data_IF_781974141063
#
_entry.id   IF_781974141063
#
_cell.length_a   1.000
_cell.length_b   1.000
_cell.length_c   1.000
_cell.angle_alpha   90.00
_cell.angle_beta   90.00
_cell.angle_gamma   90.00
#
_symmetry.space_group_name_H-M   'P 1'
#
loop_
_entity.id
_entity.type
_entity.pdbx_description
1 polymer ?
#
# COMPACT_ATOMS: atom_id res chain seq x y z
N UNK A 1 -1.77 -32.44 -0.31
CA UNK A 1 -2.92 -31.50 -0.01
C UNK A 1 -2.88 -30.92 -1.15
N UNK A 2 -4.58 -31.04 -2.22
CA UNK A 2 -4.68 -30.09 -2.87
C UNK A 2 -4.94 -28.75 -2.65
N UNK A 3 -4.04 -28.13 -2.63
CA UNK A 3 -4.81 -26.43 -1.99
C UNK A 3 -5.83 -26.29 -2.90
N UNK A 4 -6.83 -25.43 -2.12
CA UNK A 4 -7.96 -25.21 -3.15
C UNK A 4 -7.67 -24.16 -3.84
N UNK A 5 -8.11 -23.24 -4.86
CA UNK A 5 -7.87 -21.91 -5.54
C UNK A 5 -8.89 -21.29 -5.09
N UNK A 6 -8.62 -19.70 -3.94
CA UNK A 6 -9.88 -18.95 -3.58
C UNK A 6 -9.51 -17.76 -4.36
N UNK A 7 -10.60 -16.93 -4.55
CA UNK A 7 -10.61 -15.62 -4.66
C UNK A 7 -10.26 -14.32 -3.73
N UNK A 8 -9.41 -13.68 -4.10
CA UNK A 8 -8.89 -12.55 -3.06
C UNK A 8 -8.62 -11.20 -3.94
N UNK A 9 -8.51 -10.18 -3.20
CA UNK A 9 -8.28 -8.77 -3.14
C UNK A 9 -6.96 -8.39 -2.94
N UNK A 10 -6.21 -7.93 -4.52
CA UNK A 10 -4.93 -7.15 -4.19
C UNK A 10 -5.36 -5.51 -4.11
N UNK A 11 -4.89 -4.89 -2.99
CA UNK A 11 -4.78 -3.59 -2.93
C UNK A 11 -3.15 -3.42 -3.04
N UNK A 12 -3.38 -2.11 -4.20
CA UNK A 12 -1.95 -1.48 -4.41
C UNK A 12 -1.87 -0.13 -3.79
N UNK A 13 -0.60 0.63 -2.86
CA UNK A 13 -0.88 1.64 -2.63
C UNK A 13 0.17 2.17 -3.01
N UNK A 14 0.14 3.50 -3.55
CA UNK A 14 1.66 3.92 -4.04
C UNK A 14 2.09 5.28 -3.49
N UNK A 15 2.81 5.58 -2.48
CA UNK A 15 3.35 6.63 -1.89
C UNK A 15 4.71 6.89 -1.15
N UNK A 16 5.03 7.95 -0.61
CA UNK A 16 6.69 8.00 -0.51
C UNK A 16 6.95 7.12 0.45
N UNK A 17 8.10 7.02 0.45
CA UNK A 17 8.96 5.76 1.16
C UNK A 17 8.71 6.05 2.71
N UNK A 18 8.91 7.65 3.06
CA UNK A 18 8.17 7.82 4.35
C UNK A 18 7.10 7.30 5.07
N UNK A 19 6.29 6.95 4.54
CA UNK A 19 4.85 6.61 4.86
C UNK A 19 5.25 4.97 4.98
N UNK A 20 5.71 4.52 4.77
CA UNK A 20 5.71 2.64 4.48
C UNK A 20 5.47 2.48 6.14
N UNK A 21 6.28 2.67 7.51
CA UNK A 21 6.46 2.20 8.57
C UNK A 21 4.63 2.14 9.05
N UNK A 22 4.50 3.42 8.90
CA UNK A 22 2.87 3.91 9.65
C UNK A 22 1.94 2.99 9.22
N UNK A 23 2.11 3.21 7.17
CA UNK A 23 0.80 2.45 6.82
C UNK A 23 0.91 0.99 6.82
N UNK A 24 2.26 0.01 6.81
CA UNK A 24 2.77 -1.48 6.94
C UNK A 24 2.10 -2.14 8.61
N UNK A 25 1.96 -0.90 9.37
CA UNK A 25 1.66 -0.93 11.18
C UNK A 25 -0.11 -1.18 10.99
N UNK A 26 -0.75 0.25 10.45
CA UNK A 26 -1.95 0.49 10.30
C UNK A 26 -2.65 -1.24 9.15
N UNK A 27 -1.90 -1.43 8.15
CA UNK A 27 -2.73 -2.22 7.69
C UNK A 27 -2.57 -3.66 8.40
N UNK A 28 -1.55 -4.57 8.93
CA UNK A 28 -1.48 -5.25 9.73
C UNK A 28 -2.47 -5.03 10.82
N UNK A 29 -2.73 -4.12 11.70
CA UNK A 29 -3.56 -4.07 12.42
C UNK A 29 -4.88 -4.39 11.96
N UNK A 30 -5.32 -3.62 11.25
CA UNK A 30 -6.71 -4.28 10.01
C UNK A 30 -6.66 -5.72 10.11
N UNK A 31 -5.67 -7.12 10.25
CA UNK A 31 -5.78 -8.10 10.00
C UNK A 31 -5.19 -8.66 8.87
N UNK A 32 -4.48 -7.77 7.69
CA UNK A 32 -3.87 -7.84 6.58
C UNK A 32 -2.60 -9.18 7.65
N UNK A 33 -2.65 -10.16 6.77
CA UNK A 33 -1.40 -11.29 7.11
C UNK A 33 -0.13 -11.28 6.61
N UNK A 34 0.08 -10.47 5.60
CA UNK A 34 1.31 -9.82 5.23
C UNK A 34 0.79 -8.77 3.92
N UNK A 35 2.32 -8.03 3.69
CA UNK A 35 2.07 -7.03 2.71
C UNK A 35 3.85 -7.75 1.48
N UNK A 36 3.68 -6.67 0.20
CA UNK A 36 5.11 -6.42 -0.17
C UNK A 36 5.41 -5.36 -0.38
N UNK A 37 6.50 -4.90 -0.57
CA UNK A 37 7.16 -3.59 -1.01
C UNK A 37 7.98 -3.30 -1.84
N UNK A 38 7.99 -3.03 -3.15
CA UNK A 38 8.65 -2.45 -4.31
C UNK A 38 9.15 -1.10 -4.20
N UNK A 39 10.18 -0.55 -5.05
CA UNK A 39 10.60 0.60 -5.11
C UNK A 39 9.37 0.91 -6.38
N UNK A 40 8.95 2.31 -6.59
CA UNK A 40 8.10 2.70 -7.37
C UNK A 40 8.59 4.11 -7.65
N UNK A 41 8.94 4.34 -9.37
CA UNK A 41 8.89 5.81 -10.34
C UNK A 41 7.64 5.75 -10.97
N UNK A 42 7.55 7.57 -11.16
CA UNK A 42 6.14 7.44 -11.87
C UNK A 42 6.17 9.15 -12.36
N UNK A 43 4.90 10.08 -12.72
CA UNK A 43 4.94 10.93 -13.22
C UNK A 43 3.39 11.19 -12.77
N UNK A 44 3.55 12.29 -11.77
CA UNK A 44 1.90 12.37 -11.28
C UNK A 44 1.44 14.31 -12.24
N UNK A 45 0.28 14.36 -11.84
CA UNK A 45 0.11 16.22 -12.20
C UNK A 45 0.98 16.92 -11.90
N UNK A 46 1.74 16.92 -10.34
CA UNK A 46 2.80 17.64 -10.28
C UNK A 46 4.55 17.19 -10.28
N UNK A 47 4.46 16.96 -11.53
CA UNK A 47 5.75 16.51 -12.30
C UNK A 47 5.98 15.20 -12.18
N UNK A 48 7.41 14.54 -12.50
CA UNK A 48 8.50 13.46 -12.44
C UNK A 48 9.07 13.79 -10.80
N UNK A 49 8.90 12.32 -10.07
CA UNK A 49 9.91 11.92 -8.81
C UNK A 49 10.80 10.77 -9.13
N UNK A 50 12.24 11.57 -9.49
CA UNK A 50 12.87 10.49 -9.95
C UNK A 50 13.46 9.79 -8.57
N UNK A 51 12.96 9.67 -7.76
CA UNK A 51 13.85 8.61 -6.31
C UNK A 51 14.97 9.23 -6.32
N UNK A 52 16.10 10.10 -6.79
CA UNK A 52 17.02 10.64 -6.11
C UNK A 52 17.65 10.26 -5.35
N UNK A 53 17.13 10.48 -4.01
CA UNK A 53 17.29 10.26 -2.71
C UNK A 53 16.28 9.05 -2.39
N UNK A 54 16.46 8.11 -1.19
CA UNK A 54 15.94 7.14 -1.03
C UNK A 54 14.84 7.61 -0.03
N UNK A 55 15.00 8.30 0.55
CA UNK A 55 14.03 9.24 1.59
C UNK A 55 12.81 9.97 0.76
N UNK A 56 12.87 10.41 -0.38
CA UNK A 56 12.20 10.74 -0.96
C UNK A 56 11.63 10.08 -2.28
N UNK A 57 11.78 8.80 -2.35
CA UNK A 57 12.03 7.41 -3.39
C UNK A 57 9.94 7.49 -2.90
N UNK A 58 9.25 7.10 -4.04
CA UNK A 58 7.96 6.21 -4.08
C UNK A 58 7.72 4.72 -3.79
N UNK A 59 7.16 4.41 -3.06
CA UNK A 59 7.11 3.01 -2.73
C UNK A 59 5.78 2.23 -3.70
N UNK A 60 5.87 1.03 -3.68
CA UNK A 60 4.32 0.31 -3.70
C UNK A 60 4.33 -0.83 -2.61
N UNK A 61 3.29 -0.46 -2.30
CA UNK A 61 2.98 -1.47 -1.14
C UNK A 61 1.74 -2.33 -1.70
N UNK A 62 1.86 -3.75 -1.87
CA UNK A 62 1.27 -4.30 -2.50
C UNK A 62 0.38 -5.58 -0.82
N UNK A 63 -0.70 -5.50 -0.84
CA UNK A 63 -1.17 -6.18 -0.20
C UNK A 63 -2.54 -7.11 -0.33
N UNK A 64 -2.28 -8.69 -0.16
CA UNK A 64 -3.86 -10.03 -0.55
C UNK A 64 -4.35 -9.86 0.53
N UNK A 65 -5.51 -10.03 0.17
CA UNK A 65 -6.01 -10.24 1.26
C UNK A 65 -8.04 -10.29 0.83
N UNK A 66 -8.36 -10.74 1.70
CA UNK A 66 -10.33 -10.91 1.99
C UNK A 66 -10.81 -9.71 1.50
N UNK A 67 -12.58 -9.83 0.45
CA UNK A 67 -12.99 -8.15 0.65
C UNK A 67 -13.13 -7.15 2.10
N UNK A 68 -13.44 -7.98 2.77
CA UNK A 68 -13.99 -7.20 3.87
C UNK A 68 -12.40 -6.26 4.34
N UNK A 69 -11.25 -6.77 4.20
CA UNK A 69 -10.51 -6.34 5.19
C UNK A 69 -9.87 -5.34 3.94
N UNK A 70 -9.92 -5.90 2.79
CA UNK A 70 -9.89 -4.84 1.40
C UNK A 70 -10.29 -3.39 1.85
N UNK A 71 -11.94 -3.68 2.32
CA UNK A 71 -12.78 -2.53 2.69
C UNK A 71 -11.90 -1.48 3.73
N UNK A 72 -11.46 -2.50 4.69
CA UNK A 72 -11.20 -1.73 6.05
C UNK A 72 -10.06 -0.74 5.39
N UNK A 73 -9.06 -1.41 4.79
CA UNK A 73 -7.54 -0.73 4.22
C UNK A 73 -8.17 0.43 3.26
N UNK A 74 -8.95 0.38 2.56
CA UNK A 74 -9.84 1.67 1.76
C UNK A 74 -10.25 2.87 2.28
N UNK A 75 -10.97 2.31 3.36
CA UNK A 75 -11.24 3.43 4.39
C UNK A 75 -10.18 3.99 5.18
N UNK A 76 -9.78 3.24 5.33
CA UNK A 76 -8.30 3.94 6.45
C UNK A 76 -7.79 4.95 5.56
N UNK A 77 -7.16 4.46 4.03
CA UNK A 77 -6.66 5.10 3.19
C UNK A 77 -7.00 6.77 3.11
N UNK A 78 -8.47 6.86 2.82
CA UNK A 78 -9.57 7.97 2.67
C UNK A 78 -8.93 8.98 3.59
N UNK A 79 -9.20 8.18 4.98
CA UNK A 79 -9.43 9.07 6.26
C UNK A 79 -7.82 9.78 6.68
N UNK A 80 -7.15 8.79 6.02
CA UNK A 80 -5.59 9.31 6.36
C UNK A 80 -4.89 10.33 4.96
N UNK A 81 -5.40 10.53 4.24
CA UNK A 81 -5.58 11.57 3.29
C UNK A 81 -6.32 13.20 3.71
N UNK A 82 -6.21 13.56 4.95
CA UNK A 82 -7.04 14.82 5.00
C UNK A 82 -5.39 15.88 5.58
N UNK A 83 -4.00 15.86 5.08
CA UNK A 83 -3.36 16.27 5.71
C UNK A 83 -2.56 16.12 4.08
N UNK A 84 -2.85 17.60 3.73
CA UNK A 84 -2.10 18.84 2.47
C UNK A 84 -1.83 17.96 1.11
#
# INVERSE_FOLDING_TARGET
MTSRLVVRKLITVICESALEQGLTQAISKLGASGYTVSDARGKGAHGVRDASWPENANIRIEVLCDEPIASCILDLLVNNTTVR
#
